data_IF_028116227056
#
_entry.id   IF_028116227056
#
_cell.length_a   1.000
_cell.length_b   1.000
_cell.length_c   1.000
_cell.angle_alpha   90.00
_cell.angle_beta   90.00
_cell.angle_gamma   90.00
#
_symmetry.space_group_name_H-M   'P 1'
#
loop_
_entity.id
_entity.type
_entity.pdbx_description
1 polymer ?
#
# COMPACT_ATOMS: atom_id res chain seq x y z
N UNK A 1 -48.99 -45.07 48.69
CA UNK A 1 -48.79 -44.63 46.99
C UNK A 1 -47.17 -44.50 46.99
N UNK A 2 -47.25 -45.52 45.41
CA UNK A 2 -46.68 -45.61 44.24
C UNK A 2 -46.03 -46.41 43.62
N UNK A 3 -47.13 -46.15 42.19
CA UNK A 3 -47.33 -46.71 40.99
C UNK A 3 -46.20 -46.89 40.83
N UNK A 4 -46.25 -47.87 39.78
CA UNK A 4 -45.21 -48.76 38.88
C UNK A 4 -45.73 -48.23 37.54
N UNK A 5 -45.10 -47.59 36.14
CA UNK A 5 -45.52 -47.63 35.20
C UNK A 5 -44.12 -47.42 34.20
N UNK A 6 -44.24 -48.52 33.18
CA UNK A 6 -43.11 -48.83 32.37
C UNK A 6 -43.49 -48.19 31.10
N UNK A 7 -43.10 -47.34 30.18
CA UNK A 7 -42.75 -46.93 28.90
C UNK A 7 -41.55 -46.67 28.10
N UNK A 8 -41.11 -47.70 27.58
CA UNK A 8 -39.74 -47.51 26.36
C UNK A 8 -40.65 -46.85 25.42
N UNK A 9 -40.50 -46.16 24.18
CA UNK A 9 -40.94 -45.72 23.09
C UNK A 9 -39.61 -44.88 22.69
N UNK A 10 -39.38 -45.68 21.18
CA UNK A 10 -37.89 -45.32 20.48
C UNK A 10 -38.34 -43.90 19.29
N UNK A 11 -37.27 -42.98 18.86
CA UNK A 11 -37.86 -42.39 17.28
C UNK A 11 -36.35 -41.71 17.38
N UNK A 12 -35.58 -42.54 16.48
CA UNK A 12 -35.27 -42.09 14.92
C UNK A 12 -34.55 -40.22 14.60
N UNK A 13 -33.76 -40.64 14.23
CA UNK A 13 -33.16 -39.73 12.98
C UNK A 13 -33.04 -38.73 12.70
N UNK A 14 -32.06 -37.96 12.95
CA UNK A 14 -31.83 -36.48 11.84
C UNK A 14 -30.16 -35.97 11.88
N UNK A 15 -29.51 -36.87 11.28
CA UNK A 15 -28.20 -35.68 11.44
C UNK A 15 -28.17 -35.04 10.22
N UNK A 16 -28.79 -33.79 10.66
CA UNK A 16 -28.20 -32.51 9.40
C UNK A 16 -26.96 -32.16 9.42
N UNK A 17 -25.81 -32.30 8.78
CA UNK A 17 -24.78 -32.09 8.34
C UNK A 17 -25.02 -30.30 7.30
N UNK A 18 -25.44 -29.07 8.15
CA UNK A 18 -25.60 -28.46 7.59
C UNK A 18 -23.53 -27.50 7.42
N UNK A 19 -23.47 -27.43 6.28
CA UNK A 19 -22.26 -27.17 6.00
C UNK A 19 -22.06 -25.99 6.50
N UNK A 20 -21.17 -25.59 7.38
CA UNK A 20 -21.02 -24.11 7.16
C UNK A 20 -20.14 -23.65 6.34
N UNK A 21 -20.73 -22.88 5.74
CA UNK A 21 -19.89 -22.04 4.57
C UNK A 21 -19.27 -20.76 5.53
N UNK A 22 -17.97 -20.63 5.44
CA UNK A 22 -16.72 -19.46 5.92
C UNK A 22 -16.97 -18.68 4.47
N UNK A 23 -17.82 -17.87 4.75
CA UNK A 23 -17.55 -16.35 3.65
C UNK A 23 -16.81 -15.84 4.33
N UNK A 24 -15.25 -15.84 3.51
CA UNK A 24 -14.11 -15.40 4.01
C UNK A 24 -14.68 -13.50 3.78
N UNK A 25 -14.99 -12.51 4.35
CA UNK A 25 -14.78 -11.33 3.98
C UNK A 25 -13.23 -11.05 3.38
N UNK A 26 -12.67 -10.93 2.10
CA UNK A 26 -11.79 -10.46 1.26
C UNK A 26 -11.74 -9.17 1.67
N UNK A 27 -11.38 -8.64 3.06
CA UNK A 27 -10.83 -6.79 3.03
C UNK A 27 -10.27 -6.45 2.33
N UNK A 28 -10.53 -6.13 0.88
CA UNK A 28 -9.57 -5.47 0.34
C UNK A 28 -9.58 -4.27 0.41
N UNK A 29 -8.89 -3.67 1.44
CA UNK A 29 -8.62 -2.33 1.47
C UNK A 29 -8.34 -1.53 0.86
N UNK A 30 -8.92 -1.43 -0.82
CA UNK A 30 -8.95 -0.21 -1.77
C UNK A 30 -8.86 1.04 -0.45
N UNK A 31 -8.34 1.27 0.12
CA UNK A 31 -8.19 2.96 0.06
C UNK A 31 -9.24 3.64 -0.89
N UNK A 32 -10.34 3.93 -0.11
CA UNK A 32 -11.28 4.85 -0.97
C UNK A 32 -10.70 5.89 -1.26
N UNK A 33 -9.68 6.69 -2.58
CA UNK A 33 -9.86 7.42 -3.51
C UNK A 33 -11.19 8.43 -3.13
N UNK A 34 -11.00 9.18 -2.14
CA UNK A 34 -12.29 10.00 -1.54
C UNK A 34 -12.39 10.92 -2.98
N UNK A 35 -13.46 11.40 -3.41
CA UNK A 35 -14.09 12.62 -3.72
C UNK A 35 -12.90 13.54 -4.57
N UNK A 36 -11.95 13.04 -4.97
CA UNK A 36 -11.00 14.22 -5.84
C UNK A 36 -10.12 14.43 -4.78
N UNK A 37 -9.60 14.31 -3.58
CA UNK A 37 -8.93 14.85 -2.66
C UNK A 37 -7.96 14.22 -2.96
N UNK A 38 -6.73 15.71 -2.38
CA UNK A 38 -4.79 14.92 -2.95
C UNK A 38 -4.41 14.16 -1.15
N UNK A 39 -3.52 13.33 -1.76
CA UNK A 39 -3.26 12.75 -0.03
C UNK A 39 -1.88 13.69 0.06
N UNK A 40 -1.55 14.16 0.78
CA UNK A 40 -0.51 15.43 1.10
C UNK A 40 -0.13 14.33 2.47
N UNK A 41 1.43 14.50 2.63
CA UNK A 41 2.30 14.35 3.41
C UNK A 41 3.11 15.64 3.78
N UNK A 42 3.32 15.79 5.20
CA UNK A 42 4.66 16.93 5.68
C UNK A 42 5.76 16.36 6.04
N UNK A 43 7.23 16.75 5.59
CA UNK A 43 8.56 16.55 6.11
C UNK A 43 8.86 17.60 6.42
N UNK A 44 9.52 17.77 7.96
CA UNK A 44 10.75 18.61 8.30
C UNK A 44 11.92 18.68 8.44
N UNK A 45 12.35 18.85 7.40
CA UNK A 45 14.23 18.45 7.04
C UNK A 45 15.07 19.98 7.44
N UNK A 46 14.68 20.85 8.52
CA UNK A 46 15.23 21.70 9.02
C UNK A 46 16.58 21.67 9.98
N UNK A 47 17.20 21.20 10.68
CA UNK A 47 18.07 21.07 11.42
C UNK A 47 17.70 21.71 12.52
N UNK A 48 17.92 21.65 14.09
CA UNK A 48 17.92 22.66 15.22
C UNK A 48 16.84 23.49 15.07
N UNK A 49 15.62 23.20 14.22
CA UNK A 49 14.38 24.23 14.39
C UNK A 49 13.10 23.35 14.70
N UNK A 50 12.50 23.34 15.68
CA UNK A 50 11.26 22.77 16.19
C UNK A 50 10.22 24.31 15.43
N UNK A 51 9.17 23.56 15.49
CA UNK A 51 8.39 24.73 14.21
C UNK A 51 6.46 24.05 14.87
N UNK A 52 5.99 24.91 14.31
CA UNK A 52 4.70 25.07 14.39
C UNK A 52 4.23 25.63 13.24
N UNK A 53 3.78 24.40 12.65
CA UNK A 53 2.97 24.44 10.79
C UNK A 53 1.36 25.03 10.65
N UNK A 54 0.88 26.25 9.90
CA UNK A 54 -0.02 26.69 9.62
C UNK A 54 -0.26 26.63 8.58
N UNK A 55 -1.65 26.53 7.87
CA UNK A 55 -1.70 26.60 7.15
C UNK A 55 -3.45 27.60 6.51
N UNK A 56 -3.23 28.36 5.55
CA UNK A 56 -4.40 29.50 5.69
C UNK A 56 -5.15 30.00 7.64
N UNK A 57 -3.70 30.08 8.17
CA UNK A 57 -3.88 30.23 9.38
C UNK A 57 -4.50 29.88 10.69
N UNK A 58 -4.75 28.49 10.05
CA UNK A 58 -5.45 27.56 10.88
C UNK A 58 -3.68 26.76 11.62
N UNK A 59 -3.27 26.26 12.99
CA UNK A 59 -2.17 25.74 13.14
C UNK A 59 -2.97 24.25 12.49
N UNK A 60 -1.77 23.04 12.13
CA UNK A 60 -2.19 22.19 11.30
C UNK A 60 -0.98 20.87 12.41
N UNK A 61 0.16 21.46 12.55
CA UNK A 61 1.09 20.88 13.61
C UNK A 61 1.63 21.59 14.68
N UNK A 62 1.49 20.72 15.39
CA UNK A 62 2.45 21.90 16.82
C UNK A 62 3.46 21.54 16.98
N UNK A 63 5.02 21.48 18.15
CA UNK A 63 5.81 21.32 18.16
C UNK A 63 6.53 19.95 16.71
N UNK A 64 6.13 20.53 15.05
CA UNK A 64 7.20 19.66 15.12
C UNK A 64 8.13 19.57 14.45
N UNK A 65 8.53 18.31 14.75
CA UNK A 65 10.59 17.87 14.63
C UNK A 65 11.30 17.71 13.46
N UNK A 66 12.52 18.27 13.38
CA UNK A 66 13.13 17.70 12.46
C UNK A 66 13.57 16.13 12.00
N UNK A 67 13.31 15.57 11.19
CA UNK A 67 13.31 14.40 10.72
C UNK A 67 12.39 13.62 10.78
N UNK A 68 11.01 14.75 11.05
CA UNK A 68 9.54 13.65 11.41
C UNK A 68 9.21 13.43 10.04
N UNK A 69 8.09 12.63 9.67
CA UNK A 69 7.46 12.62 8.56
C UNK A 69 5.93 12.37 8.73
N UNK A 70 4.94 13.49 8.29
CA UNK A 70 3.36 13.20 8.89
C UNK A 70 3.14 11.60 7.98
N UNK A 71 2.11 10.74 8.44
CA UNK A 71 1.59 9.83 7.54
C UNK A 71 0.48 10.50 6.39
N UNK A 72 0.50 10.55 5.45
CA UNK A 72 -0.32 11.24 4.83
C UNK A 72 -1.83 11.55 4.88
N UNK A 73 -2.40 12.77 4.99
CA UNK A 73 -3.70 13.46 4.78
C UNK A 73 -4.49 13.79 3.89
N UNK A 74 -6.03 13.56 3.54
CA UNK A 74 -6.75 13.71 2.92
C UNK A 74 -6.75 14.95 3.03
N UNK A 75 -6.70 16.08 1.50
CA UNK A 75 -6.70 17.25 1.78
C UNK A 75 -7.44 17.84 0.70
N UNK A 76 -8.50 18.64 0.06
CA UNK A 76 -9.63 19.46 -0.69
C UNK A 76 -8.32 20.27 -1.84
N UNK A 77 -8.61 19.85 -2.83
CA UNK A 77 -7.77 20.58 -4.23
C UNK A 77 -8.40 22.06 -3.76
N UNK A 78 -6.63 22.83 -3.95
CA UNK A 78 -6.58 24.15 -4.23
C UNK A 78 -5.52 25.04 -3.71
N UNK A 79 -5.31 26.15 -3.76
CA UNK A 79 -4.34 26.63 -3.22
C UNK A 79 -4.40 27.04 -1.43
N UNK A 80 -3.22 26.53 -1.08
CA UNK A 80 -2.66 26.80 0.51
C UNK A 80 -1.79 27.52 0.67
N UNK A 81 -2.13 28.76 1.94
CA UNK A 81 -1.12 29.54 2.29
C UNK A 81 -0.50 28.96 3.59
N UNK A 82 0.62 28.13 3.09
CA UNK A 82 1.75 27.91 4.82
C UNK A 82 2.60 28.45 5.31
N UNK A 83 2.53 29.01 6.13
CA UNK A 83 3.44 29.68 7.43
C UNK A 83 4.03 28.38 8.57
N UNK A 84 5.15 28.57 8.24
CA UNK A 84 5.73 27.61 9.24
C UNK A 84 6.68 28.81 10.39
N UNK A 85 6.32 28.52 11.87
CA UNK A 85 6.97 29.37 12.78
C UNK A 85 7.84 28.47 13.50
N UNK A 86 9.19 29.29 14.29
CA UNK A 86 9.71 28.67 15.75
C UNK A 86 8.68 28.68 16.58
N UNK A 87 8.74 27.26 17.13
CA UNK A 87 8.37 26.50 18.41
C UNK A 87 7.89 27.69 19.65
N UNK A 88 6.50 28.14 19.77
CA UNK A 88 6.36 29.21 20.66
C UNK A 88 6.17 30.68 20.25
N UNK A 89 6.45 31.02 18.90
CA UNK A 89 6.16 32.49 18.30
C UNK A 89 5.08 32.88 17.78
N UNK A 90 4.34 31.42 17.81
CA UNK A 90 2.59 31.85 17.23
C UNK A 90 2.81 32.55 15.77
N UNK A 91 1.11 32.55 15.55
CA UNK A 91 1.25 33.59 14.03
C UNK A 91 1.64 34.88 14.26
N UNK A 92 1.17 35.84 15.46
CA UNK A 92 1.61 36.78 15.05
C UNK A 92 3.07 37.26 15.02
N UNK A 93 4.15 36.21 15.31
CA UNK A 93 5.68 36.63 15.01
C UNK A 93 6.21 36.68 13.47
N UNK A 94 7.37 36.78 12.88
CA UNK A 94 7.55 36.27 11.98
C UNK A 94 7.84 35.09 11.97
N UNK A 95 7.35 34.53 9.99
CA UNK A 95 7.20 32.97 10.15
C UNK A 95 9.09 32.60 9.81
N UNK A 96 9.40 31.79 10.36
CA UNK A 96 10.83 30.98 9.34
C UNK A 96 10.45 30.70 7.84
N UNK A 97 9.37 30.09 7.63
CA UNK A 97 8.91 29.46 6.08
C UNK A 97 7.56 30.76 5.69
N UNK A 98 7.97 31.03 4.81
CA UNK A 98 6.02 31.51 4.17
C UNK A 98 6.03 31.24 2.75
N UNK A 99 5.05 30.44 2.24
CA UNK A 99 4.58 30.30 0.91
C UNK A 99 3.63 29.70 0.36
N UNK A 100 3.20 30.05 -0.40
CA UNK A 100 2.19 29.29 -1.10
C UNK A 100 2.01 28.08 -2.27
N UNK A 101 1.10 27.20 -1.88
CA UNK A 101 1.08 25.84 -2.39
C UNK A 101 -0.26 25.43 -2.83
N UNK A 102 0.26 24.90 -4.62
CA UNK A 102 -1.03 24.80 -5.28
C UNK A 102 -1.04 23.06 -4.71
N UNK A 103 -2.38 22.65 -4.53
CA UNK A 103 -2.65 20.92 -3.73
C UNK A 103 -3.94 20.51 -5.33
N UNK A 104 -3.24 20.16 -6.05
CA UNK A 104 -4.05 19.48 -7.06
C UNK A 104 -4.56 18.29 -7.20
N UNK A 105 -6.09 18.94 -7.34
CA UNK A 105 -6.90 17.71 -7.40
C UNK A 105 -6.60 16.06 -7.23
N UNK A 106 -6.80 15.09 -6.28
CA UNK A 106 -6.30 13.75 -6.54
C UNK A 106 -4.88 13.50 -6.71
N UNK A 107 -3.82 14.77 -6.39
CA UNK A 107 -2.60 14.55 -6.09
C UNK A 107 -2.11 13.11 -5.16
N UNK A 108 -0.70 13.04 -5.10
CA UNK A 108 -0.19 11.98 -3.93
C UNK A 108 1.18 13.63 -3.59
N UNK A 109 1.33 14.32 -2.50
CA UNK A 109 2.22 15.00 -2.32
C UNK A 109 2.90 15.40 -1.40
N UNK A 110 3.86 15.31 -0.95
CA UNK A 110 4.87 15.66 0.33
C UNK A 110 5.41 17.18 0.43
N UNK A 111 4.68 17.71 1.38
CA UNK A 111 5.54 18.89 1.29
C UNK A 111 6.79 19.39 2.03
N UNK A 112 7.81 19.17 2.12
CA UNK A 112 9.16 19.41 2.10
C UNK A 112 9.76 20.37 3.33
N UNK A 113 9.64 20.94 4.10
CA UNK A 113 10.36 22.07 4.88
C UNK A 113 11.76 21.62 5.03
N UNK A 114 12.90 22.19 4.51
CA UNK A 114 14.17 22.12 4.13
C UNK A 114 15.13 23.09 3.74
N UNK A 115 16.22 23.26 4.44
CA UNK A 115 17.52 23.96 3.65
C UNK A 115 17.33 24.02 2.55
N UNK A 116 17.71 25.54 1.87
CA UNK A 116 18.21 25.56 0.14
C UNK A 116 19.58 25.32 0.56
N UNK A 117 20.29 25.43 -0.67
CA UNK A 117 21.72 25.25 -1.17
C UNK A 117 22.40 25.97 -0.19
N UNK A 118 22.04 27.14 0.12
CA UNK A 118 22.92 28.30 0.83
C UNK A 118 22.72 28.37 2.15
N UNK A 119 21.59 27.11 2.71
CA UNK A 119 20.85 26.85 4.38
C UNK A 119 20.11 27.55 5.09
N UNK A 120 19.36 28.38 3.81
CA UNK A 120 18.10 28.94 4.46
C UNK A 120 16.88 28.41 4.67
N UNK A 121 15.79 28.31 5.33
CA UNK A 121 14.86 27.37 5.36
C UNK A 121 13.76 27.62 4.11
N UNK A 122 13.27 27.19 3.54
CA UNK A 122 12.77 26.80 2.39
C UNK A 122 11.57 25.62 2.23
N UNK A 123 10.23 25.99 2.05
CA UNK A 123 9.51 25.10 1.68
C UNK A 123 9.15 24.28 -0.02
N UNK A 124 9.26 23.28 -0.28
CA UNK A 124 9.13 22.69 -1.65
C UNK A 124 8.33 21.10 -1.75
N UNK A 125 7.06 21.95 -2.39
CA UNK A 125 6.04 20.70 -3.05
C UNK A 125 6.70 19.76 -3.74
N UNK A 126 6.74 18.32 -3.77
CA UNK A 126 6.70 17.39 -4.31
C UNK A 126 5.37 16.85 -4.88
N UNK A 127 5.15 16.35 -5.82
CA UNK A 127 4.47 15.62 -6.00
C UNK A 127 4.92 14.27 -6.42
N UNK A 128 4.18 13.01 -5.87
CA UNK A 128 4.79 11.70 -5.80
C UNK A 128 4.12 11.11 -7.25
N UNK A 129 5.11 10.46 -7.48
CA UNK A 129 4.72 9.47 -8.82
C UNK A 129 4.12 8.16 -8.43
N UNK A 130 2.44 8.01 -8.36
CA UNK A 130 2.21 7.31 -8.09
C UNK A 130 1.50 6.15 -9.69
N UNK A 131 2.41 6.14 -10.49
CA UNK A 131 2.17 5.38 -11.34
C UNK A 131 2.44 4.11 -11.08
N UNK A 132 1.41 2.91 -11.86
CA UNK A 132 2.27 1.91 -11.87
C UNK A 132 3.39 1.12 -11.65
N UNK A 133 4.47 0.05 -11.17
CA UNK A 133 5.83 0.02 -11.22
C UNK A 133 5.34 -1.90 -11.95
N UNK A 134 6.39 -2.06 -13.24
CA UNK A 134 6.01 -3.06 -13.41
C UNK A 134 6.44 -4.22 -11.98
N UNK A 135 6.01 -5.21 -12.43
CA UNK A 135 6.02 -6.69 -11.87
C UNK A 135 7.46 -7.21 -11.33
N UNK A 136 7.77 -7.45 -10.33
CA UNK A 136 9.14 -7.14 -9.43
C UNK A 136 10.08 -6.39 -9.60
N UNK A 137 9.55 -5.12 -9.89
CA UNK A 137 10.32 -3.86 -9.92
C UNK A 137 9.54 -3.48 -8.47
N UNK A 138 10.47 -1.83 -8.22
CA UNK A 138 9.99 -0.99 -6.75
C UNK A 138 10.63 0.02 -8.01
N UNK A 139 10.18 1.37 -7.30
CA UNK A 139 10.58 2.82 -7.54
C UNK A 139 11.45 3.56 -6.94
N UNK A 140 12.50 3.65 -6.70
CA UNK A 140 13.38 4.77 -5.98
C UNK A 140 13.74 5.83 -6.80
N UNK A 141 13.01 6.99 -5.19
CA UNK A 141 12.91 8.48 -5.84
C UNK A 141 14.04 9.20 -4.49
N UNK A 142 14.87 9.59 -5.30
CA UNK A 142 15.72 10.28 -4.40
C UNK A 142 15.32 11.86 -4.19
N UNK A 143 15.11 12.56 -2.99
CA UNK A 143 14.91 13.73 -3.74
C UNK A 143 16.45 14.73 -2.44
N UNK A 144 17.22 15.20 -3.09
CA UNK A 144 17.94 16.24 -2.56
C UNK A 144 17.63 17.98 -1.95
N UNK A 145 17.27 17.15 -0.53
CA UNK A 145 16.87 18.72 0.06
C UNK A 145 17.42 18.93 1.36
N UNK A 146 18.58 19.15 0.80
CA UNK A 146 19.79 19.52 2.12
C UNK A 146 21.17 21.14 1.42
N UNK A 147 21.41 21.38 2.13
CA UNK A 147 22.08 22.84 1.91
C UNK A 147 23.91 22.17 1.84
N UNK A 148 23.71 21.99 0.76
CA UNK A 148 24.86 20.49 0.33
C UNK A 148 25.05 21.16 -1.36
N UNK A 149 26.55 20.85 -1.90
CA UNK A 149 26.49 21.13 -3.16
C UNK A 149 26.20 19.78 -3.31
N UNK A 150 25.94 19.92 -5.39
CA UNK A 150 25.57 18.53 -6.16
C UNK A 150 25.86 16.91 -5.45
N UNK A 151 25.51 16.07 -5.74
CA UNK A 151 25.69 15.09 -5.30
C UNK A 151 25.40 13.47 -6.31
N UNK A 152 26.25 12.62 -5.72
CA UNK A 152 26.01 11.56 -6.68
C UNK A 152 25.56 10.59 -5.66
N UNK A 153 23.93 9.86 -6.29
CA UNK A 153 23.77 8.69 -5.52
C UNK A 153 24.66 6.95 -6.10
N UNK A 154 24.78 6.94 -5.19
CA UNK A 154 25.40 5.16 -5.26
C UNK A 154 24.30 3.80 -4.94
N UNK A 155 24.67 2.93 -5.59
CA UNK A 155 23.72 1.63 -5.66
C UNK A 155 24.83 0.70 -5.30
N UNK A 156 24.47 0.01 -4.10
CA UNK A 156 25.91 -0.92 -4.57
C UNK A 156 27.63 -0.68 -4.71
N UNK A 157 27.86 0.53 -4.73
CA UNK A 157 29.15 1.49 -5.20
C UNK A 157 28.86 1.55 -6.39
N UNK A 158 27.98 1.33 -6.79
CA UNK A 158 27.72 2.45 -8.19
C UNK A 158 27.00 3.59 -8.81
N UNK A 159 27.55 4.66 -9.17
CA UNK A 159 26.32 6.23 -9.67
C UNK A 159 25.23 5.26 -10.17
N UNK A 160 24.10 5.55 -9.81
CA UNK A 160 23.07 5.25 -10.49
C UNK A 160 22.33 6.70 -10.28
N UNK A 161 22.57 7.76 -9.80
CA UNK A 161 22.18 9.32 -10.25
C UNK A 161 23.36 9.93 -9.91
N UNK A 162 23.67 11.03 -10.99
CA UNK A 162 24.36 11.98 -10.69
C UNK A 162 23.86 13.32 -10.94
N UNK A 163 25.37 14.03 -10.49
CA UNK A 163 24.99 15.59 -10.38
C UNK A 163 23.36 16.29 -9.60
N UNK A 164 22.80 15.11 -8.88
CA UNK A 164 21.85 15.72 -8.36
C UNK A 164 21.83 17.26 -7.35
N UNK A 165 21.27 17.86 -7.63
CA UNK A 165 21.66 19.62 -7.13
C UNK A 165 20.03 19.51 -5.96
N UNK A 166 20.00 20.36 -4.67
CA UNK A 166 18.99 20.87 -4.36
C UNK A 166 18.11 21.72 -4.96
N UNK A 167 16.81 21.85 -4.95
CA UNK A 167 15.80 21.12 -4.58
C UNK A 167 15.28 19.92 -5.33
N UNK A 168 16.22 18.96 -6.33
CA UNK A 168 15.69 18.31 -7.55
C UNK A 168 15.48 16.95 -6.72
N UNK A 169 14.87 16.28 -7.45
CA UNK A 169 14.75 15.07 -7.51
C UNK A 169 14.90 14.27 -8.68
N UNK A 170 15.54 12.73 -8.32
CA UNK A 170 15.42 11.71 -9.76
C UNK A 170 14.71 10.25 -9.03
N UNK A 171 13.54 9.72 -10.10
CA UNK A 171 13.02 8.42 -9.46
C UNK A 171 13.93 7.16 -11.03
N UNK A 172 14.09 6.18 -10.37
CA UNK A 172 14.28 4.88 -10.97
C UNK A 172 13.42 4.24 -10.68
N UNK A 173 13.25 2.95 -11.59
CA UNK A 173 12.95 1.67 -11.38
C UNK A 173 13.83 0.61 -11.57
N UNK A 174 13.60 0.10 -10.70
CA UNK A 174 15.00 -1.36 -9.76
C UNK A 174 14.01 -2.34 -9.59
N UNK A 175 15.22 -3.66 -9.62
CA UNK A 175 14.64 -4.88 -8.79
C UNK A 175 14.25 -5.14 -7.79
N UNK A 176 13.54 -5.51 -6.76
CA UNK A 176 12.75 -5.25 -5.99
C UNK A 176 13.56 -6.32 -5.03
N UNK A 177 13.76 -5.51 -3.28
CA UNK A 177 14.88 -5.99 -2.77
C UNK A 177 15.78 -4.82 -2.02
N UNK A 178 16.89 -5.37 -1.06
CA UNK A 178 17.56 -4.63 -0.09
C UNK A 178 18.77 -4.40 -1.09
N UNK A 179 19.01 -2.96 -1.09
CA UNK A 179 19.81 -2.24 -1.69
C UNK A 179 20.84 -1.49 -0.89
N UNK A 180 21.98 -1.32 -0.86
CA UNK A 180 22.64 -0.78 0.12
C UNK A 180 23.02 0.78 -0.69
N UNK A 181 22.96 1.43 -0.28
CA UNK A 181 23.01 3.10 -0.99
C UNK A 181 23.78 3.93 -0.27
N UNK A 182 24.53 4.94 -1.10
CA UNK A 182 25.21 5.96 -0.17
C UNK A 182 24.92 7.29 -1.08
N UNK A 183 25.70 8.25 -0.91
CA UNK A 183 25.62 9.92 -1.03
C UNK A 183 27.18 10.18 -1.43
N UNK A 184 27.69 10.72 -2.65
CA UNK A 184 28.85 11.38 -2.82
C UNK A 184 29.39 12.29 -2.79
N UNK A 185 30.21 13.28 -2.50
CA UNK A 185 29.87 14.53 -3.35
C UNK A 185 29.94 14.80 -4.93
N UNK A 186 29.12 15.41 -5.86
CA UNK A 186 28.94 14.99 -7.50
C UNK A 186 30.81 14.80 -8.03
N UNK A 187 31.19 13.98 -8.77
CA UNK A 187 32.56 13.96 -9.46
C UNK A 187 33.75 13.62 -8.59
N UNK A 188 32.98 12.71 -7.22
CA UNK A 188 34.36 12.34 -6.21
C UNK A 188 33.74 11.15 -5.56
N UNK A 189 34.90 10.37 -4.78
CA UNK A 189 34.74 9.34 -4.02
C UNK A 189 34.10 9.99 -2.37
N UNK A 190 33.61 11.15 -2.36
CA UNK A 190 33.52 11.84 -0.33
C UNK A 190 32.43 10.98 -0.35
N UNK A 191 32.16 10.66 0.50
CA UNK A 191 30.81 9.89 1.36
C UNK A 191 30.38 10.62 2.13
N UNK A 192 29.21 11.67 1.67
CA UNK A 192 28.59 12.87 2.50
C UNK A 192 27.12 11.88 2.94
N UNK A 193 27.20 10.95 2.91
CA UNK A 193 25.56 10.34 3.70
C UNK A 193 25.80 8.66 3.71
N UNK A 194 25.28 7.87 4.42
CA UNK A 194 25.88 6.39 4.35
C UNK A 194 26.86 5.57 4.49
N UNK A 195 26.79 4.69 4.31
CA UNK A 195 26.19 3.19 3.59
C UNK A 195 24.37 3.46 4.54
N UNK A 196 23.46 3.32 3.57
CA UNK A 196 22.26 2.86 4.25
C UNK A 196 21.51 1.90 3.60
N UNK A 197 21.12 0.53 4.06
CA UNK A 197 20.30 -0.35 3.57
C UNK A 197 18.91 0.08 3.30
N UNK A 198 18.86 0.13 1.85
CA UNK A 198 17.38 0.51 1.72
C UNK A 198 16.63 -0.90 0.79
N UNK A 199 15.33 -1.22 1.52
CA UNK A 199 14.38 -2.12 1.90
C UNK A 199 13.36 -1.92 0.39
N UNK A 200 13.39 -2.06 -0.79
CA UNK A 200 12.41 -1.70 -1.95
C UNK A 200 11.63 -2.79 -2.08
N UNK A 201 10.50 -2.79 -1.22
CA UNK A 201 9.39 -3.64 -1.79
C UNK A 201 8.61 -3.65 -3.51
N UNK A 202 8.56 -4.31 -3.87
CA UNK A 202 7.50 -5.12 -4.85
C UNK A 202 6.31 -4.10 -5.61
N UNK A 203 6.38 -3.33 -5.97
CA UNK A 203 4.92 -2.66 -6.40
C UNK A 203 4.76 -1.34 -5.60
N UNK A 204 6.19 -1.08 -4.89
CA UNK A 204 6.27 0.14 -4.22
C UNK A 204 6.95 1.44 -4.47
N UNK A 205 6.73 2.67 -3.78
CA UNK A 205 7.40 3.52 -4.28
C UNK A 205 8.51 4.27 -3.09
N UNK A 206 10.23 3.91 -2.98
CA UNK A 206 10.37 4.50 -1.63
C UNK A 206 11.17 5.25 -2.25
N UNK A 207 11.00 6.74 -1.54
CA UNK A 207 11.14 8.23 -1.28
C UNK A 207 12.08 8.57 -0.50
N UNK A 208 13.27 9.15 -0.81
CA UNK A 208 14.85 9.46 0.00
C UNK A 208 14.57 10.32 0.19
N UNK A 209 14.67 11.07 1.25
CA UNK A 209 14.93 12.22 1.83
C UNK A 209 16.75 12.72 2.01
N UNK A 210 17.25 13.02 1.38
CA UNK A 210 18.89 13.19 1.94
C UNK A 210 18.56 15.08 2.18
N UNK A 211 18.86 15.49 3.30
CA UNK A 211 18.75 16.77 4.71
C UNK A 211 19.38 16.95 5.47
N UNK A 212 19.49 18.17 5.55
CA UNK A 212 20.58 18.95 6.42
C UNK A 212 21.46 19.81 5.71
N UNK A 213 22.85 20.05 6.41
CA UNK A 213 23.82 20.54 6.04
C UNK A 213 24.67 20.28 6.24
N UNK A 214 25.61 20.12 5.37
CA UNK A 214 27.04 19.93 5.08
C UNK A 214 27.97 20.82 5.60
N UNK A 215 27.88 21.93 5.74
CA UNK A 215 29.04 23.26 6.36
C UNK A 215 28.71 22.46 8.39
N UNK A 216 27.60 22.21 8.69
CA UNK A 216 27.00 22.09 10.25
C UNK A 216 27.22 20.65 10.32
N UNK A 217 27.50 19.53 9.39
CA UNK A 217 27.35 17.95 9.59
C UNK A 217 26.48 17.47 10.20
N UNK A 218 25.39 17.84 10.03
CA UNK A 218 24.30 17.19 10.48
C UNK A 218 23.15 16.93 9.03
N UNK A 219 24.24 16.16 8.17
CA UNK A 219 23.43 15.04 6.97
C UNK A 219 22.53 13.77 7.46
N UNK A 220 21.35 13.76 7.22
CA UNK A 220 20.68 12.70 7.23
C UNK A 220 19.81 12.35 6.34
N UNK A 221 19.36 11.22 6.31
CA UNK A 221 18.05 10.38 5.30
C UNK A 221 16.75 10.47 6.65
N UNK A 222 15.87 10.46 5.50
CA UNK A 222 14.54 10.39 5.97
C UNK A 222 13.81 9.56 4.67
N UNK A 223 13.07 8.10 5.02
CA UNK A 223 12.42 7.54 3.78
C UNK A 223 11.08 7.79 4.13
N UNK A 224 10.12 7.38 3.03
CA UNK A 224 9.10 7.41 2.89
C UNK A 224 8.61 6.64 1.98
N UNK A 225 7.33 5.52 2.61
CA UNK A 225 6.98 4.18 1.28
C UNK A 225 5.62 4.88 0.94
N UNK A 226 5.15 4.64 -0.46
CA UNK A 226 4.47 4.57 -1.11
C UNK A 226 4.33 3.29 -1.49
N UNK A 227 2.67 2.78 -1.20
CA UNK A 227 2.39 1.03 -1.60
C UNK A 227 1.15 1.37 -2.55
N UNK A 228 0.58 0.17 -3.24
CA UNK A 228 -0.15 0.16 -4.23
C UNK A 228 -0.05 0.62 -5.61
N UNK A 229 1.21 0.74 -6.06
CA UNK A 229 1.11 0.60 -7.63
C UNK A 229 1.43 -0.75 -7.72
N UNK A 230 0.93 -1.57 -7.58
CA UNK A 230 1.65 -3.23 -8.15
C UNK A 230 1.07 -2.90 -9.74
N UNK A 231 1.41 -3.60 -10.81
CA UNK A 231 0.80 -3.71 -11.79
C UNK A 231 -0.25 -4.93 -11.91
N UNK A 232 -0.82 -5.39 -12.57
CA UNK A 232 -2.35 -6.88 -12.69
C UNK A 232 -0.90 -7.42 -12.92
N UNK A 233 -0.84 -8.88 -13.20
CA UNK A 233 -0.11 -10.08 -13.44
C UNK A 233 -0.73 -9.75 -14.98
N UNK A 234 0.36 -9.65 -15.99
CA UNK A 234 -0.24 -10.15 -17.37
C UNK A 234 -0.91 -11.44 -17.31
N UNK A 235 -2.17 -11.57 -17.47
CA UNK A 235 -2.60 -13.27 -18.06
C UNK A 235 -1.73 -14.47 -18.51
N UNK A 236 -1.23 -15.33 -17.69
CA UNK A 236 -0.94 -16.19 -18.66
C UNK A 236 -1.71 -16.81 -19.79
N UNK A 237 -1.11 -16.45 -21.09
CA UNK A 237 -1.89 -17.51 -22.23
C UNK A 237 -1.79 -18.93 -21.96
N UNK A 238 -2.48 -19.30 -20.99
CA UNK A 238 -2.75 -20.69 -20.77
C UNK A 238 -3.88 -21.23 -22.38
N UNK A 239 -2.82 -21.35 -22.93
CA UNK A 239 -2.90 -21.86 -24.20
C UNK A 239 -4.23 -22.75 -24.42
N UNK A 240 -4.93 -22.20 -25.63
CA UNK A 240 -6.46 -22.43 -25.81
C UNK A 240 -5.86 -23.29 -27.33
N UNK A 241 -4.98 -24.12 -26.95
CA UNK A 241 -4.99 -25.08 -28.45
C UNK A 241 -5.75 -26.52 -27.67
N UNK A 242 -7.29 -26.53 -28.50
CA UNK A 242 -8.25 -27.61 -28.06
C UNK A 242 -7.96 -28.44 -28.03
N UNK A 243 -7.04 -29.14 -27.74
CA UNK A 243 -6.08 -30.50 -27.99
C UNK A 243 -6.53 -31.77 -27.53
N UNK A 244 -7.83 -31.23 -26.52
CA UNK A 244 -8.54 -32.06 -25.41
C UNK A 244 -10.00 -32.21 -26.27
N UNK A 245 -10.60 -31.88 -27.19
CA UNK A 245 -11.85 -32.11 -28.45
C UNK A 245 -11.32 -33.37 -29.27
N UNK A 246 -10.73 -34.48 -29.02
CA UNK A 246 -10.62 -35.51 -29.81
C UNK A 246 -11.28 -36.51 -28.96
N UNK A 247 -12.96 -36.69 -29.71
CA UNK A 247 -13.74 -38.09 -29.87
C UNK A 247 -13.36 -39.39 -29.01
N UNK A 248 -14.20 -38.92 -28.15
CA UNK A 248 -14.24 -40.29 -27.40
C UNK A 248 -15.82 -40.65 -27.43
N UNK A 249 -16.03 -41.29 -28.78
CA UNK A 249 -17.13 -42.15 -29.19
C UNK A 249 -16.76 -43.50 -28.49
N UNK A 250 -16.63 -43.56 -27.02
CA UNK A 250 -16.46 -44.93 -26.32
C UNK A 250 -17.23 -44.32 -24.73
N UNK A 251 -17.93 -43.33 -24.48
CA UNK A 251 -18.08 -42.93 -23.36
C UNK A 251 -19.36 -43.09 -23.48
N UNK A 252 -20.48 -43.65 -24.46
CA UNK A 252 -21.69 -43.54 -24.70
C UNK A 252 -22.31 -44.75 -24.36
N UNK A 253 -21.54 -45.88 -24.23
CA UNK A 253 -22.09 -47.06 -24.22
C UNK A 253 -21.97 -47.56 -22.70
N UNK A 254 -21.46 -46.71 -21.53
CA UNK A 254 -21.68 -47.02 -19.77
C UNK A 254 -23.09 -46.04 -19.36
N UNK A 255 -23.93 -45.08 -19.69
CA UNK A 255 -24.63 -44.53 -19.59
C UNK A 255 -26.23 -45.24 -19.86
N UNK A 256 -26.47 -46.40 -20.50
CA UNK A 256 -27.71 -46.90 -20.80
C UNK A 256 -28.14 -48.00 -19.93
N UNK A 257 -27.71 -48.30 -18.77
CA UNK A 257 -27.77 -48.89 -17.74
C UNK A 257 -28.32 -48.39 -16.30
N UNK A 258 -28.26 -47.07 -15.96
CA UNK A 258 -29.01 -46.64 -14.68
C UNK A 258 -30.22 -45.88 -15.31
N UNK A 259 -31.51 -46.30 -16.03
CA UNK A 259 -32.38 -45.68 -15.90
C UNK A 259 -33.36 -46.65 -16.51
N UNK A 260 -33.15 -47.64 -16.32
CA UNK A 260 -34.60 -48.84 -16.03
C UNK A 260 -34.98 -49.70 -14.73
N UNK A 261 -34.19 -48.75 -13.74
CA UNK A 261 -34.80 -49.42 -12.25
C UNK A 261 -35.50 -48.32 -11.44
N UNK A 262 -36.17 -47.01 -11.83
CA UNK A 262 -36.90 -46.41 -10.55
C UNK A 262 -38.60 -46.71 -11.31
N UNK A 263 -38.83 -47.07 -11.87
CA UNK A 263 -40.53 -46.86 -11.81
C UNK A 263 -41.32 -48.40 -11.69
N UNK A 264 -40.60 -49.27 -10.90
CA UNK A 264 -41.55 -50.50 -10.36
C UNK A 264 -41.91 -50.63 -8.94
N UNK A 265 -41.50 -49.40 -7.66
CA UNK A 265 -42.04 -49.71 -6.92
C UNK A 265 -43.00 -48.99 -6.03
N UNK A 266 -44.68 -48.67 -7.32
CA UNK A 266 -45.40 -48.37 -6.72
C UNK A 266 -46.15 -49.20 -7.66
N UNK A 267 -46.69 -50.36 -6.77
CA UNK A 267 -47.48 -51.49 -7.32
C UNK A 267 -47.08 -52.48 -6.47
N UNK A 268 -47.45 -53.60 -5.48
CA UNK A 268 -47.18 -54.23 -4.79
C UNK A 268 -47.18 -54.76 -2.97
N UNK A 269 -47.90 -53.86 -2.53
CA UNK A 269 -48.48 -53.87 -1.01
C UNK A 269 -49.51 -52.93 -1.07
N UNK A 270 -50.72 -53.48 -1.83
CA UNK A 270 -51.98 -53.64 -1.97
C UNK A 270 -52.61 -55.09 -2.03
N UNK A 271 -51.99 -55.91 -1.46
CA UNK A 271 -52.83 -57.12 -1.50
C UNK A 271 -52.07 -58.53 -0.15
N UNK A 272 -52.37 -57.99 1.30
CA UNK A 272 -52.53 -58.82 2.07
C UNK A 272 -53.11 -58.56 3.41
N UNK A 273 -54.21 -57.68 3.36
CA UNK A 273 -54.76 -57.59 4.40
C UNK A 273 -56.07 -57.92 3.88
N UNK A 274 -56.81 -59.43 3.75
CA UNK A 274 -57.45 -59.60 4.02
C UNK A 274 -57.95 -61.70 4.19
N UNK A 275 -58.01 -62.06 5.40
CA UNK A 275 -57.88 -63.25 6.01
C UNK A 275 -57.15 -63.39 6.85
N UNK A 276 -57.10 -64.02 7.80
CA UNK A 276 -58.41 -64.46 8.63
C UNK A 276 -58.14 -64.87 10.23
N UNK A 277 -58.48 -64.11 11.12
CA UNK A 277 -59.51 -64.69 11.72
C UNK A 277 -59.50 -66.08 11.92
N UNK A 278 -59.29 -66.83 12.96
CA UNK A 278 -60.19 -67.85 13.92
C UNK A 278 -59.27 -68.95 14.70
N UNK A 279 -58.97 -68.44 15.76
CA UNK A 279 -59.60 -69.38 17.37
C UNK A 279 -59.74 -67.93 18.11
#
# INVERSE_FOLDING_TARGET
>A
MTKRSRKTVAATAGACVLSLAVAVPASAQSTAQEDGKASVSVFHGVPGLTVDVFANGNELLPDFKPGTLTEPQPLDAGTYDIKIFPDGEGPDGDPAIQKSVDVPAGANATLAAHLDAQGNPTLTAFVNDTSEVAAGQARLTVRHVAAAPAVDVRAGGEPVVRDLTNPNEKSLEVPAGTVNADVVLAGTDTVAIGPADLDLAEGTSTVVYAWGSAEDKNLALKTQTISGMDSAPNGVDAGESGAMASDNESATAWLAWSAAGAVAVAGLLAARHLRARGD
#
